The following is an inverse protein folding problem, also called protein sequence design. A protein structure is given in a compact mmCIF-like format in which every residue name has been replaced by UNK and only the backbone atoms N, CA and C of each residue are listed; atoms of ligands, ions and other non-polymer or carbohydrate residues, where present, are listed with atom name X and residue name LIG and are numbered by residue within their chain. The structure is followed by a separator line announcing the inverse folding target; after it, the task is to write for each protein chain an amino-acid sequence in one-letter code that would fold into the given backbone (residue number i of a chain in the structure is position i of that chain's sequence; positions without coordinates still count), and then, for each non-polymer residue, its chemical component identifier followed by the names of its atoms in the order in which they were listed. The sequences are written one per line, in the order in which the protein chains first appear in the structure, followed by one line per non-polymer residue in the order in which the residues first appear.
data_IF_069511455048
#
_entry.id   IF_069511455048
#
_cell.length_a   1.000
_cell.length_b   1.000
_cell.length_c   1.000
_cell.angle_alpha   90.00
_cell.angle_beta   90.00
_cell.angle_gamma   90.00
#
_symmetry.space_group_name_H-M   'P 1'
#
loop_
_entity.id
_entity.type
_entity.pdbx_description
1 polymer ?
#
# COMPACT_ATOMS: atom_id res chain seq x y z
N UNK A 1 4.99 -29.93 4.32
CA UNK A 1 4.76 -31.24 5.46
C UNK A 1 4.17 -32.47 4.43
N UNK A 2 5.05 -33.49 5.25
CA UNK A 2 4.48 -34.54 4.22
C UNK A 2 3.41 -35.00 4.81
N UNK A 3 2.69 -36.22 4.51
CA UNK A 3 1.66 -36.54 4.96
C UNK A 3 1.40 -37.09 6.00
N UNK A 4 2.41 -37.44 6.45
CA UNK A 4 2.79 -38.40 7.29
C UNK A 4 2.22 -37.80 9.15
N UNK A 5 3.21 -36.33 9.02
CA UNK A 5 3.16 -35.47 9.88
C UNK A 5 2.07 -34.74 10.79
N UNK A 6 1.20 -35.13 10.03
CA UNK A 6 -0.68 -34.19 10.17
C UNK A 6 -1.23 -35.65 10.90
N UNK A 7 -0.46 -36.85 11.10
CA UNK A 7 -1.09 -37.66 11.61
C UNK A 7 -0.91 -37.70 13.26
N UNK A 8 0.36 -37.28 13.85
CA UNK A 8 0.79 -36.95 15.12
C UNK A 8 0.11 -35.48 15.20
N UNK A 9 -0.23 -35.03 14.56
CA UNK A 9 -0.33 -33.58 15.01
C UNK A 9 -1.72 -33.47 16.44
N UNK A 10 -2.66 -33.96 16.21
CA UNK A 10 -3.35 -34.43 17.45
C UNK A 10 -2.90 -34.22 18.55
N UNK A 11 -2.34 -35.63 18.82
CA UNK A 11 -1.90 -36.49 19.98
C UNK A 11 -0.60 -34.97 20.12
N UNK A 12 0.19 -35.11 19.25
CA UNK A 12 1.17 -33.85 20.12
C UNK A 12 0.77 -32.43 20.62
N UNK A 13 -0.29 -32.20 20.01
CA UNK A 13 -0.54 -30.80 20.41
C UNK A 13 -1.21 -30.58 21.95
N UNK A 14 -2.40 -32.02 21.47
CA UNK A 14 -3.47 -32.21 22.63
C UNK A 14 -2.21 -32.75 23.75
N UNK A 15 -1.33 -33.18 24.11
CA UNK A 15 0.18 -33.53 24.88
C UNK A 15 0.91 -32.57 25.51
N UNK A 16 1.06 -31.44 24.57
CA UNK A 16 1.57 -30.10 24.70
C UNK A 16 0.78 -29.23 25.80
N UNK A 17 -0.25 -28.91 25.32
CA UNK A 17 -1.36 -28.71 26.02
C UNK A 17 -1.28 -28.78 27.21
N UNK A 18 -1.53 -30.31 27.53
CA UNK A 18 -1.84 -30.95 29.08
C UNK A 18 -0.34 -30.74 29.69
N UNK A 19 0.57 -30.36 28.84
CA UNK A 19 1.84 -30.35 29.61
C UNK A 19 2.39 -28.71 30.39
N UNK A 20 1.69 -27.92 29.26
CA UNK A 20 1.24 -26.43 29.63
C UNK A 20 0.22 -26.25 30.77
N UNK A 21 -0.82 -26.73 31.03
CA UNK A 21 -1.31 -26.74 32.52
C UNK A 21 -0.79 -27.54 33.47
N UNK A 22 0.20 -28.17 33.27
CA UNK A 22 0.45 -29.26 34.51
C UNK A 22 1.90 -28.41 35.10
N UNK A 23 2.28 -27.76 34.43
CA UNK A 23 3.71 -27.10 34.98
C UNK A 23 3.45 -25.91 35.51
N UNK A 24 4.34 -25.33 36.67
CA UNK A 24 4.06 -24.22 37.38
C UNK A 24 5.13 -23.10 36.91
N UNK A 25 6.38 -23.57 36.62
CA UNK A 25 7.54 -22.57 36.63
C UNK A 25 7.12 -21.55 35.23
N UNK A 26 7.34 -20.51 35.23
CA UNK A 26 6.95 -19.18 34.54
C UNK A 26 7.87 -19.94 32.71
N UNK A 27 9.38 -20.20 33.33
CA UNK A 27 10.28 -20.69 32.09
C UNK A 27 9.89 -22.11 30.99
N UNK A 28 9.25 -22.72 32.20
CA UNK A 28 9.00 -23.95 31.50
C UNK A 28 7.56 -23.46 30.61
N UNK A 29 6.41 -22.57 30.93
CA UNK A 29 5.17 -22.38 30.57
C UNK A 29 5.69 -21.46 29.27
N UNK A 30 6.89 -20.28 29.38
CA UNK A 30 6.92 -19.98 28.29
C UNK A 30 7.91 -20.89 27.37
N UNK A 31 8.48 -21.75 27.36
CA UNK A 31 9.22 -23.21 26.50
C UNK A 31 8.44 -24.16 25.59
N UNK A 32 6.85 -24.05 26.63
CA UNK A 32 6.01 -24.82 26.09
C UNK A 32 5.04 -24.36 24.67
N UNK A 33 4.85 -22.90 25.20
CA UNK A 33 4.46 -22.11 24.34
C UNK A 33 4.96 -22.10 22.92
N UNK A 34 6.45 -21.60 23.45
CA UNK A 34 7.30 -21.28 22.16
C UNK A 34 7.18 -22.82 21.18
N UNK A 35 7.01 -24.22 21.87
CA UNK A 35 7.36 -24.97 20.62
C UNK A 35 5.42 -25.14 20.03
N UNK A 36 4.41 -25.07 20.96
CA UNK A 36 3.21 -24.96 20.34
C UNK A 36 2.98 -23.61 19.56
N UNK A 37 3.84 -22.46 19.04
CA UNK A 37 3.67 -21.77 18.38
C UNK A 37 4.45 -22.12 16.81
N UNK A 38 5.11 -22.63 17.36
CA UNK A 38 6.26 -23.72 16.00
C UNK A 38 5.47 -24.56 15.38
N UNK A 39 4.44 -25.70 16.00
CA UNK A 39 3.63 -26.41 15.67
C UNK A 39 2.36 -25.56 14.96
N UNK A 40 1.94 -24.38 15.31
CA UNK A 40 0.94 -23.93 15.04
C UNK A 40 1.62 -23.17 13.73
N UNK A 41 2.84 -22.48 13.47
CA UNK A 41 3.40 -21.78 12.18
C UNK A 41 3.37 -22.55 11.35
N UNK A 42 3.81 -24.19 11.29
CA UNK A 42 4.34 -25.11 10.45
C UNK A 42 3.17 -25.67 10.00
N UNK A 43 1.60 -26.07 10.65
CA UNK A 43 0.56 -26.71 10.16
C UNK A 43 -0.67 -25.39 9.79
N UNK A 44 0.16 -24.17 9.93
CA UNK A 44 -0.85 -23.05 9.42
C UNK A 44 -2.16 -23.25 9.84
N UNK A 45 -3.40 -23.41 8.48
CA UNK A 45 -4.90 -23.60 8.54
C UNK A 45 -5.17 -24.80 9.16
N UNK A 46 -4.26 -26.24 9.23
CA UNK A 46 -4.66 -27.15 9.66
C UNK A 46 -4.50 -27.54 11.29
N UNK A 47 -4.20 -26.34 12.03
CA UNK A 47 -3.90 -26.56 13.47
C UNK A 47 -5.75 -26.41 13.90
N UNK A 48 -6.91 -25.58 13.11
CA UNK A 48 -8.19 -25.08 13.48
C UNK A 48 -8.92 -26.00 14.37
N UNK A 49 -8.77 -27.39 13.98
CA UNK A 49 -9.40 -28.10 14.90
C UNK A 49 -8.98 -28.49 16.55
N UNK A 50 -7.81 -28.28 16.47
CA UNK A 50 -6.79 -28.96 17.96
C UNK A 50 -6.97 -27.15 18.72
N UNK A 51 -6.84 -26.31 18.24
CA UNK A 51 -6.67 -25.12 19.28
C UNK A 51 -7.68 -24.61 20.11
N UNK A 52 -8.60 -24.90 20.44
CA UNK A 52 -10.06 -24.73 20.93
C UNK A 52 -9.86 -24.93 22.59
N UNK A 53 -9.17 -25.52 23.24
CA UNK A 53 -8.62 -25.78 24.67
C UNK A 53 -7.20 -24.67 24.42
N UNK A 54 -6.79 -24.47 23.93
CA UNK A 54 -5.44 -23.42 23.86
C UNK A 54 -6.46 -22.13 24.22
N UNK A 55 -6.93 -21.99 23.18
CA UNK A 55 -7.77 -20.40 23.11
C UNK A 55 -8.55 -20.21 24.50
N UNK A 56 -9.45 -20.93 24.82
CA UNK A 56 -10.26 -21.08 26.65
C UNK A 56 -8.93 -20.61 26.94
N UNK A 57 -7.67 -21.44 27.09
CA UNK A 57 -6.82 -21.44 28.18
C UNK A 57 -6.22 -19.95 28.16
N UNK A 58 -5.82 -19.46 27.58
CA UNK A 58 -4.77 -18.46 27.20
C UNK A 58 -5.40 -16.98 27.60
N UNK A 59 -6.99 -16.65 27.96
CA UNK A 59 -7.48 -15.63 28.58
C UNK A 59 -6.91 -15.95 30.06
N UNK A 60 -6.73 -16.91 30.77
CA UNK A 60 -6.51 -17.11 32.41
C UNK A 60 -5.33 -17.20 32.40
N UNK A 61 -4.36 -18.16 31.87
CA UNK A 61 -2.91 -17.48 31.24
C UNK A 61 -2.51 -16.24 31.80
N UNK A 62 -2.92 -15.73 30.73
CA UNK A 62 -2.41 -13.99 30.26
C UNK A 62 -3.10 -12.96 31.74
N UNK A 63 -4.42 -13.59 32.45
CA UNK A 63 -4.62 -13.10 33.60
C UNK A 63 -3.92 -13.02 35.26
N UNK A 64 -3.13 -14.54 35.13
CA UNK A 64 -2.33 -14.97 35.74
C UNK A 64 -0.31 -14.64 35.78
N UNK A 65 -0.27 -14.66 34.42
CA UNK A 65 0.79 -13.83 34.19
C UNK A 65 0.69 -12.09 34.04
N UNK A 66 0.27 -11.54 35.45
CA UNK A 66 0.06 -9.84 35.23
C UNK A 66 1.46 -9.50 36.16
N UNK A 67 2.53 -9.93 36.67
CA UNK A 67 3.58 -9.14 36.98
C UNK A 67 4.66 -10.15 36.06
N UNK A 68 4.19 -10.97 35.58
CA UNK A 68 5.54 -11.98 34.07
C UNK A 68 5.36 -11.55 32.92
N UNK A 69 5.87 -10.30 32.55
CA UNK A 69 5.91 -10.12 31.55
C UNK A 69 6.69 -10.70 30.05
N UNK A 70 7.68 -11.16 30.67
CA UNK A 70 8.34 -12.47 29.90
C UNK A 70 7.00 -13.56 29.38
N UNK A 71 6.46 -14.06 30.28
CA UNK A 71 5.01 -15.05 29.78
C UNK A 71 4.10 -14.67 28.57
N UNK A 72 4.27 -12.80 28.81
CA UNK A 72 3.03 -12.00 28.58
C UNK A 72 3.87 -12.18 26.93
N UNK A 73 4.89 -11.99 26.79
CA UNK A 73 5.66 -11.97 25.34
C UNK A 73 4.98 -13.54 24.41
N UNK A 74 5.50 -14.41 25.29
CA UNK A 74 5.53 -15.54 24.67
C UNK A 74 3.77 -16.09 24.76
N UNK A 75 2.85 -15.31 25.55
CA UNK A 75 1.53 -15.73 24.89
C UNK A 75 1.34 -14.77 23.85
N UNK A 76 2.06 -13.25 23.41
CA UNK A 76 1.75 -12.50 22.00
C UNK A 76 2.27 -13.59 20.97
N UNK A 77 3.29 -13.65 21.24
CA UNK A 77 3.71 -14.89 20.01
C UNK A 77 2.88 -15.88 19.97
N UNK A 78 2.56 -16.27 20.82
CA UNK A 78 1.13 -17.55 20.51
C UNK A 78 0.02 -17.10 20.06
N UNK A 79 -0.16 -15.88 20.24
CA UNK A 79 -1.87 -15.08 19.33
C UNK A 79 -1.86 -14.95 18.33
N UNK A 80 -0.41 -14.68 17.80
CA UNK A 80 0.44 -14.18 16.60
C UNK A 80 0.26 -15.77 15.69
N UNK A 81 0.69 -16.57 16.21
CA UNK A 81 0.90 -17.68 15.13
C UNK A 81 -0.76 -18.31 15.19
N UNK A 82 -1.63 -18.13 16.29
CA UNK A 82 -2.69 -18.82 16.21
C UNK A 82 -4.06 -18.12 15.32
N UNK A 83 -3.90 -16.71 15.72
CA UNK A 83 -4.50 -15.94 13.93
C UNK A 83 -4.13 -16.11 12.74
N UNK A 84 -2.87 -16.57 12.34
CA UNK A 84 -2.41 -16.89 11.05
C UNK A 84 -3.36 -18.29 10.93
N UNK A 85 -3.26 -18.85 11.87
CA UNK A 85 -3.84 -20.42 11.33
C UNK A 85 -4.85 -20.28 11.63
N UNK A 86 -6.02 -19.18 12.61
CA UNK A 86 -6.91 -19.31 12.40
C UNK A 86 -7.93 -18.47 10.93
N UNK A 87 -6.65 -17.75 10.60
CA UNK A 87 -7.21 -16.98 9.21
C UNK A 87 -8.93 -16.18 9.88
N UNK A 88 -9.37 -16.20 8.95
CA UNK A 88 -10.67 -15.27 9.46
C UNK A 88 -11.77 -15.35 10.78
N UNK A 89 -11.46 -16.82 11.02
CA UNK A 89 -12.07 -17.16 12.14
C UNK A 89 -11.44 -16.40 13.83
N UNK A 90 -10.16 -15.91 13.52
CA UNK A 90 -9.57 -15.01 14.45
C UNK A 90 -10.40 -14.56 15.05
N UNK A 91 -11.61 -14.08 13.99
CA UNK A 91 -12.53 -13.04 15.05
C UNK A 91 -13.18 -13.85 16.34
N UNK A 92 -13.60 -14.18 16.47
CA UNK A 92 -14.05 -15.38 17.54
C UNK A 92 -13.22 -15.00 18.89
N UNK A 93 -11.94 -14.60 18.48
CA UNK A 93 -10.77 -14.14 19.51
C UNK A 93 -10.73 -12.42 20.34
N UNK A 94 -11.96 -11.76 19.48
CA UNK A 94 -11.77 -10.08 19.66
C UNK A 94 -11.87 -9.82 21.10
N UNK A 95 -13.06 -10.76 21.45
CA UNK A 95 -13.44 -10.15 23.13
C UNK A 95 -12.13 -10.15 23.96
N UNK A 96 -11.21 -11.29 23.75
CA UNK A 96 -9.92 -11.57 24.34
C UNK A 96 -8.36 -10.77 24.00
N UNK A 97 -8.65 -11.02 22.25
CA UNK A 97 -7.74 -10.21 21.70
C UNK A 97 -7.37 -8.62 21.79
N UNK A 98 -8.51 -7.96 21.43
CA UNK A 98 -7.93 -6.76 21.13
C UNK A 98 -7.50 -5.98 22.43
N UNK A 99 -8.62 -6.58 23.97
CA UNK A 99 -7.65 -5.95 25.09
C UNK A 99 -6.35 -5.82 25.40
N UNK A 100 -5.94 -7.45 24.84
CA UNK A 100 -4.57 -7.06 24.70
C UNK A 100 -3.57 -6.63 23.98
N UNK A 101 -4.22 -6.05 22.75
CA UNK A 101 -3.37 -5.17 21.59
C UNK A 101 -3.21 -4.36 22.48
N UNK A 102 -4.21 -3.43 22.94
CA UNK A 102 -4.81 -2.15 23.37
C UNK A 102 -3.60 -1.85 24.51
N UNK A 103 -3.40 -2.85 25.22
CA UNK A 103 -2.46 -2.71 26.38
C UNK A 103 -1.49 -3.07 25.98
N UNK A 104 -0.65 -3.82 25.23
CA UNK A 104 0.48 -4.41 24.45
C UNK A 104 0.88 -2.74 23.86
N UNK A 105 0.11 -2.01 23.45
CA UNK A 105 0.41 -1.05 22.34
C UNK A 105 0.08 0.75 22.69
N UNK A 106 -0.01 0.23 24.48
CA UNK A 106 -0.31 1.80 25.09
C UNK A 106 0.93 2.19 25.76
N UNK A 107 1.65 3.11 25.25
CA UNK A 107 3.12 3.60 25.92
C UNK A 107 2.92 4.12 26.78
N UNK A 108 1.77 4.76 27.70
CA UNK A 108 1.77 4.99 28.82
C UNK A 108 1.50 4.37 29.90
N UNK A 109 1.54 2.40 29.63
CA UNK A 109 1.34 1.75 30.54
C UNK A 109 3.09 1.13 30.48
N UNK A 110 3.62 0.66 31.79
CA UNK A 110 4.94 0.06 31.89
C UNK A 110 5.07 -0.86 31.03
N UNK A 111 4.20 -1.74 31.17
CA UNK A 111 4.59 -3.03 30.53
C UNK A 111 4.64 -2.93 28.59
N UNK A 112 4.35 -2.00 27.87
CA UNK A 112 5.01 -1.34 26.89
C UNK A 112 6.65 -1.78 26.55
N UNK A 113 7.63 -1.24 27.35
CA UNK A 113 9.04 -1.59 27.71
C UNK A 113 8.88 -3.42 26.74
N UNK A 114 8.08 -4.17 27.04
CA UNK A 114 8.31 -5.29 26.91
C UNK A 114 7.35 -6.16 25.82
N UNK A 115 6.22 -5.30 25.65
CA UNK A 115 5.36 -5.52 25.21
C UNK A 115 4.90 -5.72 23.82
N UNK A 116 5.91 -4.14 23.37
CA UNK A 116 5.15 -3.43 22.21
C UNK A 116 5.50 -4.29 20.63
N UNK A 117 6.78 -4.87 20.39
CA UNK A 117 7.24 -5.54 19.23
C UNK A 117 6.61 -6.26 18.97
N UNK A 118 5.83 -7.15 19.97
CA UNK A 118 5.21 -8.23 19.91
C UNK A 118 3.55 -7.90 19.48
N UNK A 119 3.11 -7.25 20.38
CA UNK A 119 1.98 -6.29 20.37
C UNK A 119 1.79 -5.42 18.96
N UNK A 120 2.77 -5.04 18.54
CA UNK A 120 2.76 -4.62 17.05
C UNK A 120 2.30 -5.22 15.97
N UNK A 121 3.32 -6.36 16.22
CA UNK A 121 3.05 -7.62 15.05
C UNK A 121 1.58 -8.05 15.07
N UNK A 122 1.34 -8.49 16.91
CA UNK A 122 -0.40 -9.19 16.65
C UNK A 122 -0.83 -8.08 16.63
N UNK A 123 -0.85 -6.93 16.09
CA UNK A 123 -1.81 -5.71 15.83
C UNK A 123 -2.30 -5.78 14.11
N UNK A 124 -0.99 -6.18 13.24
CA UNK A 124 -0.64 -6.61 12.25
C UNK A 124 -1.26 -7.53 11.74
N UNK A 125 -1.16 -8.53 12.14
CA UNK A 125 -1.75 -9.76 12.05
C UNK A 125 -3.08 -10.37 12.14
N UNK A 126 -3.42 -9.31 13.15
CA UNK A 126 -4.79 -9.39 13.15
C UNK A 126 -5.93 -8.55 12.17
N UNK A 127 -5.00 -7.54 12.14
CA UNK A 127 -5.87 -6.48 10.53
C UNK A 127 -5.86 -7.40 9.48
N UNK A 128 -4.63 -7.75 9.43
CA UNK A 128 -4.46 -8.70 8.06
C UNK A 128 -5.63 -9.94 7.78
N UNK A 129 -5.42 -10.84 8.87
CA UNK A 129 -6.64 -12.00 8.71
C UNK A 129 -8.14 -11.33 9.22
N UNK A 130 -8.53 -10.18 9.94
CA UNK A 130 -9.41 -9.67 9.64
C UNK A 130 -10.84 -9.82 8.98
N UNK A 131 -11.95 -10.45 8.63
CA UNK A 131 -12.39 -10.19 7.80
C UNK A 131 -13.33 -8.94 7.36
N UNK A 132 -13.68 -7.93 8.53
CA UNK A 132 -14.02 -6.49 8.82
C UNK A 132 -13.58 -5.68 9.83
N UNK A 133 -13.74 -4.69 9.55
CA UNK A 133 -13.71 -4.06 10.57
C UNK A 133 -14.71 -3.73 11.49
N UNK A 134 -14.31 -3.72 12.75
CA UNK A 134 -15.26 -3.59 13.97
C UNK A 134 -15.07 -2.46 14.64
N UNK A 135 -15.69 -1.27 15.61
CA UNK A 135 -15.97 -0.36 16.56
C UNK A 135 -14.83 -0.74 17.49
N UNK A 136 -14.57 -1.71 18.02
CA UNK A 136 -13.62 -2.08 19.15
C UNK A 136 -12.31 -2.39 18.28
N UNK A 137 -12.01 -2.83 17.12
CA UNK A 137 -10.61 -3.26 16.20
C UNK A 137 -10.11 -1.67 16.17
N UNK A 138 -11.35 -0.80 15.68
CA UNK A 138 -11.02 0.96 15.03
C UNK A 138 -10.81 1.54 16.27
N UNK A 139 -10.92 1.66 17.30
CA UNK A 139 -10.46 1.91 18.60
C UNK A 139 -9.44 1.61 18.88
N UNK A 140 -8.61 1.41 18.84
CA UNK A 140 -6.82 0.80 19.28
C UNK A 140 -6.34 1.55 18.29
N UNK A 141 -6.46 2.14 17.30
CA UNK A 141 -5.70 3.43 16.29
C UNK A 141 -5.60 4.28 17.05
N UNK A 142 -6.35 4.57 18.16
CA UNK A 142 -5.87 5.76 19.43
C UNK A 142 -4.89 5.64 19.72
N UNK A 143 -4.21 4.69 19.70
CA UNK A 143 -2.92 4.50 20.58
C UNK A 143 -1.81 4.97 19.24
N UNK A 144 -2.22 4.92 18.46
CA UNK A 144 -1.08 5.10 16.80
C UNK A 144 0.04 6.34 17.03
N UNK A 145 -1.03 7.88 17.30
CA UNK A 145 -0.27 8.78 17.67
C UNK A 145 1.17 8.98 18.69
N UNK A 146 0.74 8.40 19.75
CA UNK A 146 2.15 8.31 20.48
C UNK A 146 2.91 6.99 19.89
N UNK A 147 2.60 6.43 19.37
CA UNK A 147 3.53 5.13 18.72
C UNK A 147 4.37 5.77 17.50
N UNK A 148 3.87 6.95 16.70
CA UNK A 148 4.26 7.46 15.87
C UNK A 148 5.34 8.40 16.20
N UNK A 149 5.20 8.93 17.79
CA UNK A 149 6.28 9.66 18.48
C UNK A 149 6.91 9.15 19.02
N UNK A 150 6.97 7.62 19.55
CA UNK A 150 7.94 7.25 20.20
C UNK A 150 9.39 6.95 19.50
N UNK A 151 9.31 6.06 18.84
CA UNK A 151 10.36 5.58 18.29
C UNK A 151 10.92 5.22 16.70
N UNK A 152 11.87 5.46 16.31
CA UNK A 152 11.95 5.31 14.58
C UNK A 152 11.80 3.93 14.36
N UNK A 153 12.36 2.89 15.19
CA UNK A 153 12.18 1.40 15.26
C UNK A 153 10.97 0.60 14.87
N UNK A 154 9.90 1.48 15.46
CA UNK A 154 8.49 1.13 15.37
C UNK A 154 7.83 1.47 13.81
N UNK A 155 8.63 2.55 13.53
CA UNK A 155 7.40 3.02 12.91
C UNK A 155 7.27 2.05 11.34
N UNK A 156 8.11 1.82 10.67
CA UNK A 156 7.73 0.70 9.58
C UNK A 156 6.40 -0.29 9.65
N UNK A 157 6.50 -0.86 11.31
CA UNK A 157 5.07 -1.66 11.32
C UNK A 157 4.41 -0.77 12.02
N UNK A 158 4.64 0.61 12.41
CA UNK A 158 2.74 1.50 12.16
C UNK A 158 2.63 1.67 10.92
N UNK A 159 3.52 1.89 10.03
CA UNK A 159 3.01 1.95 8.33
C UNK A 159 2.58 0.88 7.75
N UNK A 160 2.84 -0.40 8.24
CA UNK A 160 2.04 -1.66 7.57
C UNK A 160 0.54 -1.60 8.38
N UNK A 161 0.66 -1.28 9.80
CA UNK A 161 -0.78 -1.60 10.17
C UNK A 161 -1.75 -0.28 9.61
N UNK A 162 -1.27 0.93 9.56
CA UNK A 162 -2.06 1.97 8.78
C UNK A 162 -1.83 1.34 7.78
N UNK A 163 -1.81 0.90 6.57
CA UNK A 163 -1.93 0.35 6.05
C UNK A 163 -3.05 -0.73 5.54
N UNK A 164 -3.09 -1.47 6.78
CA UNK A 164 -3.84 -2.20 6.98
C UNK A 164 -5.33 -2.10 7.16
N UNK A 165 -5.19 -1.15 8.28
CA UNK A 165 -6.49 -0.18 8.67
C UNK A 165 -6.94 0.74 7.22
N UNK A 166 -6.25 1.11 6.41
CA UNK A 166 -6.51 1.57 4.65
C UNK A 166 -7.35 0.79 3.88
N UNK A 167 -6.76 -0.42 3.90
CA UNK A 167 -7.31 -1.60 2.74
C UNK A 167 -8.23 -2.61 3.46
N UNK A 168 -8.72 -2.24 4.93
CA UNK A 168 -9.58 -2.78 5.48
C UNK A 168 -11.25 -2.68 5.27
N UNK A 169 -10.76 -0.78 5.90
CA UNK A 169 -12.39 0.03 5.67
C UNK A 169 -11.91 1.44 5.35
N UNK A 170 -11.11 2.24 4.38
CA UNK A 170 -10.46 3.05 4.15
C UNK A 170 -11.69 4.58 4.18
N UNK A 171 -12.89 4.37 3.93
CA UNK A 171 -14.12 5.76 4.45
C UNK A 171 -13.78 5.39 6.09
N UNK A 172 -14.43 4.91 6.53
CA UNK A 172 -14.73 4.35 7.91
C UNK A 172 -13.66 5.50 8.92
N UNK A 173 -12.21 4.43 8.28
CA UNK A 173 -10.92 4.55 9.24
C UNK A 173 -10.62 6.59 8.89
N UNK A 174 -10.48 6.38 7.72
CA UNK A 174 -10.02 7.86 7.41
C UNK A 174 -11.25 9.35 8.11
N UNK A 175 -12.29 8.79 8.08
CA UNK A 175 -13.29 9.77 8.69
C UNK A 175 -13.18 10.31 9.77
N UNK A 176 -12.09 9.31 10.63
CA UNK A 176 -12.19 9.67 12.33
C UNK A 176 -10.47 10.24 11.91
N UNK A 177 -9.76 9.06 11.66
CA UNK A 177 -8.24 9.43 11.85
C UNK A 177 -7.45 10.29 10.91
N UNK A 178 -8.17 10.74 9.87
CA UNK A 178 -7.03 11.30 8.57
C UNK A 178 -6.47 12.63 8.94
N UNK A 179 -6.82 13.80 10.22
CA UNK A 179 -6.88 14.83 10.30
C UNK A 179 -5.55 14.47 11.58
N UNK A 180 -5.59 13.73 12.55
CA UNK A 180 -4.70 13.33 13.30
C UNK A 180 -3.42 12.66 12.46
N UNK A 181 -3.57 11.79 11.98
CA UNK A 181 -3.05 10.89 10.81
C UNK A 181 -1.72 12.25 10.00
N UNK A 182 -2.52 13.23 9.29
CA UNK A 182 -2.07 13.94 8.70
C UNK A 182 -1.15 14.91 9.57
N UNK A 183 -1.33 15.35 10.54
CA UNK A 183 -0.88 16.17 11.54
C UNK A 183 0.75 15.13 11.65
N UNK A 184 0.34 13.79 12.13
CA UNK A 184 1.64 13.35 12.61
C UNK A 184 2.68 13.04 11.29
N UNK A 185 1.89 13.26 10.34
CA UNK A 185 3.03 12.67 9.47
C UNK A 185 3.68 13.91 8.76
N UNK A 186 2.98 15.30 8.60
CA UNK A 186 3.54 16.68 8.68
C UNK A 186 4.84 16.51 9.92
N UNK A 187 4.62 16.07 11.12
CA UNK A 187 5.70 16.58 12.11
C UNK A 187 7.40 15.41 12.12
N UNK A 188 6.50 13.98 11.43
CA UNK A 188 7.62 13.13 11.19
C UNK A 188 8.28 13.65 9.70
N UNK A 189 7.89 14.67 9.03
CA UNK A 189 8.54 14.63 7.43
C UNK A 189 9.67 16.36 7.88
N UNK A 190 9.43 16.55 8.91
CA UNK A 190 10.68 17.37 9.43
C UNK A 190 11.65 17.09 10.21
N UNK A 191 11.96 15.66 10.40
CA UNK A 191 13.01 15.57 10.96
C UNK A 191 12.94 13.59 10.89
N UNK A 192 12.84 13.58 9.80
CA UNK A 192 13.05 12.27 9.50
C UNK A 192 14.40 11.95 8.33
N UNK A 193 14.91 10.86 8.23
CA UNK A 193 15.95 10.78 7.08
C UNK A 193 14.94 10.73 5.69
N UNK A 194 15.69 10.76 4.49
CA UNK A 194 15.05 10.70 2.71
C UNK A 194 14.00 8.76 2.82
N UNK A 195 14.51 8.04 3.42
CA UNK A 195 13.99 6.71 3.82
C UNK A 195 12.57 7.19 4.30
N UNK A 196 12.80 7.52 5.72
CA UNK A 196 11.42 7.65 6.57
C UNK A 196 10.45 8.45 5.53
N UNK A 197 11.36 9.71 5.09
CA UNK A 197 10.02 10.23 4.50
C UNK A 197 9.58 9.61 2.77
N UNK A 198 10.31 9.27 2.58
CA UNK A 198 9.57 8.08 1.46
C UNK A 198 8.61 6.86 1.66
N UNK A 199 8.79 6.49 3.18
CA UNK A 199 8.02 5.43 3.49
C UNK A 199 6.36 6.23 4.01
N UNK A 200 6.92 7.71 4.35
CA UNK A 200 5.27 8.38 4.83
C UNK A 200 4.56 9.03 3.29
N UNK A 201 5.13 9.20 2.27
CA UNK A 201 4.79 9.69 1.39
C UNK A 201 4.24 8.09 0.65
N UNK A 202 4.69 7.05 0.92
CA UNK A 202 3.95 5.42 0.14
C UNK A 202 2.35 5.36 1.04
N UNK A 203 2.42 5.80 2.25
CA UNK A 203 1.25 5.48 2.67
C UNK A 203 -0.14 6.90 1.76
N UNK A 204 0.55 7.83 2.00
CA UNK A 204 -0.19 8.92 1.81
C UNK A 204 -0.61 8.54 0.21
N UNK A 205 0.33 7.90 -0.79
CA UNK A 205 -0.25 7.59 -1.86
C UNK A 205 -1.14 6.35 -1.98
N UNK A 206 -0.78 5.89 -0.91
CA UNK A 206 -1.76 4.18 -0.82
C UNK A 206 -3.14 5.12 -0.29
N UNK A 207 -3.52 6.07 0.37
CA UNK A 207 -4.43 6.58 0.76
C UNK A 207 -5.52 7.40 -0.83
N UNK A 208 -4.32 7.99 -0.83
CA UNK A 208 -5.05 8.33 -2.68
C UNK A 208 -5.71 7.49 -3.86
N UNK A 209 -4.70 6.17 -3.68
CA UNK A 209 -5.14 5.00 -4.38
C UNK A 209 -6.30 4.31 -3.94
N UNK A 210 -7.10 3.95 -2.44
CA UNK A 210 -8.06 3.90 -1.90
C UNK A 210 -9.28 4.54 -1.79
N UNK A 211 -8.85 6.16 -1.79
CA UNK A 211 -9.86 6.95 -1.60
C UNK A 211 -9.68 8.20 -2.69
N UNK A 212 -9.53 8.58 -4.25
CA UNK A 212 -8.66 9.27 -4.92
C UNK A 212 -9.64 10.57 -4.69
N UNK A 213 -10.62 10.33 -4.38
CA UNK A 213 -11.54 11.99 -4.25
C UNK A 213 -11.34 12.80 -2.86
N UNK A 214 -11.41 12.28 -1.64
CA UNK A 214 -11.33 12.74 -0.24
C UNK A 214 -10.10 12.56 0.27
N UNK A 215 -9.08 11.52 -0.11
CA UNK A 215 -7.96 11.60 0.11
C UNK A 215 -6.91 12.75 -0.06
N UNK A 216 -6.80 13.24 -1.32
CA UNK A 216 -5.95 14.18 -1.11
C UNK A 216 -6.56 15.43 -0.67
N UNK A 217 -7.53 15.80 -0.64
CA UNK A 217 -8.13 16.81 0.44
C UNK A 217 -7.85 16.36 2.23
N UNK A 218 -7.76 15.45 2.73
CA UNK A 218 -7.47 15.22 3.76
C UNK A 218 -5.77 14.95 4.30
N UNK A 219 -5.08 15.28 3.12
CA UNK A 219 -3.85 14.91 3.27
C UNK A 219 -2.90 16.14 2.57
N UNK A 220 -3.96 17.13 2.37
CA UNK A 220 -3.83 18.75 1.08
C UNK A 220 -2.32 19.05 2.11
N UNK A 221 -1.88 19.32 3.64
CA UNK A 221 -0.90 19.75 3.96
C UNK A 221 0.48 19.53 3.66
N UNK A 222 0.58 18.30 3.23
CA UNK A 222 1.80 17.48 3.11
C UNK A 222 2.12 17.82 1.48
N UNK A 223 0.83 18.26 0.53
CA UNK A 223 1.56 18.59 -0.87
C UNK A 223 2.13 19.43 -1.38
N UNK A 224 1.86 20.80 -1.11
CA UNK A 224 2.91 21.89 -0.96
C UNK A 224 4.37 20.98 -0.97
N UNK A 225 4.94 20.35 -0.12
CA UNK A 225 6.35 20.29 0.02
C UNK A 225 6.58 19.26 -1.03
N UNK A 226 5.81 18.65 -1.69
CA UNK A 226 6.05 17.55 -2.74
C UNK A 226 6.07 18.09 -4.20
N UNK A 227 5.41 18.96 -3.93
CA UNK A 227 5.40 20.28 -5.28
C UNK A 227 6.98 20.90 -5.25
N UNK A 228 7.11 21.52 -4.10
CA UNK A 228 8.39 22.07 -3.71
C UNK A 228 9.29 21.08 -4.35
N UNK A 229 9.45 19.83 -3.83
CA UNK A 229 10.42 18.84 -3.93
C UNK A 229 10.90 18.57 -5.81
N UNK A 230 9.67 18.63 -6.61
CA UNK A 230 9.46 18.15 -7.23
C UNK A 230 10.23 19.24 -8.31
N UNK A 231 10.02 20.95 -8.40
CA UNK A 231 10.29 21.74 -8.46
C UNK A 231 11.73 22.31 -8.43
N UNK A 232 12.17 22.16 -7.43
CA UNK A 232 13.59 22.08 -7.02
C UNK A 232 14.57 21.01 -7.49
N UNK A 233 14.11 20.16 -8.04
CA UNK A 233 14.59 19.11 -8.68
C UNK A 233 15.15 17.87 -7.79
N UNK A 234 14.11 17.25 -7.29
CA UNK A 234 14.98 16.74 -5.94
C UNK A 234 15.80 15.72 -6.35
N UNK A 235 16.91 15.10 -5.63
CA UNK A 235 18.71 14.77 -6.09
C UNK A 235 18.76 13.19 -5.58
N UNK A 236 17.81 13.00 -5.40
CA UNK A 236 17.62 11.42 -4.53
C UNK A 236 16.40 10.75 -5.73
N UNK A 237 16.83 9.80 -6.41
CA UNK A 237 15.73 9.65 -7.30
C UNK A 237 14.30 8.18 -6.71
N UNK A 238 14.76 7.98 -5.85
CA UNK A 238 13.75 7.12 -4.91
C UNK A 238 12.78 8.26 -4.65
N UNK A 239 13.17 9.49 -3.68
CA UNK A 239 12.43 10.30 -3.26
C UNK A 239 11.42 11.11 -4.69
N UNK A 240 12.55 11.48 -5.50
CA UNK A 240 11.58 12.05 -6.49
C UNK A 240 10.68 11.37 -7.54
N UNK A 241 10.80 9.84 -7.39
CA UNK A 241 9.55 8.48 -8.05
C UNK A 241 8.76 8.82 -7.13
N UNK A 242 9.06 8.94 -5.49
CA UNK A 242 8.16 8.99 -4.76
C UNK A 242 6.99 10.40 -5.02
N UNK A 243 8.05 11.52 -4.97
CA UNK A 243 7.03 13.09 -5.51
C UNK A 243 6.18 12.70 -6.75
N UNK A 244 6.47 11.97 -7.76
CA UNK A 244 6.16 12.49 -8.96
C UNK A 244 4.78 11.39 -8.68
N UNK A 245 5.06 10.20 -8.16
CA UNK A 245 4.28 8.87 -8.14
C UNK A 245 2.63 9.81 -7.48
N UNK A 246 2.62 10.13 -5.93
CA UNK A 246 2.19 10.90 -4.91
C UNK A 246 1.34 11.98 -6.43
N UNK A 247 1.94 13.25 -7.13
CA UNK A 247 0.97 13.84 -8.03
C UNK A 247 0.55 12.97 -8.84
N UNK A 248 1.35 12.23 -9.24
CA UNK A 248 0.59 11.48 -10.57
C UNK A 248 -0.71 10.68 -10.22
N UNK A 249 -0.51 10.51 -8.77
CA UNK A 249 -1.84 9.94 -8.51
C UNK A 249 -3.50 10.80 -8.45
N UNK A 250 -2.81 11.82 -7.83
CA UNK A 250 -4.23 13.08 -7.68
C UNK A 250 -4.01 13.73 -9.14
N UNK A 251 -3.17 13.97 -10.09
CA UNK A 251 -3.72 14.30 -11.73
C UNK A 251 -4.73 13.73 -12.21
N UNK A 252 -4.07 12.53 -12.48
CA UNK A 252 -5.06 10.83 -12.96
C UNK A 252 -6.05 10.91 -12.34
N UNK A 253 -6.56 11.17 -11.28
CA UNK A 253 -7.45 10.61 -10.65
C UNK A 253 -8.58 11.65 -9.71
N UNK A 254 -8.09 12.96 -9.94
CA UNK A 254 -8.45 14.11 -9.09
C UNK A 254 -8.44 15.60 -9.71
N UNK A 255 -8.95 15.45 -11.01
CA UNK A 255 -8.18 16.92 -11.96
C UNK A 255 -8.95 17.97 -11.25
N UNK A 256 -10.12 17.86 -10.40
CA UNK A 256 -10.19 19.35 -9.95
C UNK A 256 -9.19 20.04 -8.28
N UNK A 257 -9.21 18.65 -8.01
CA UNK A 257 -7.95 18.90 -6.61
C UNK A 257 -6.53 19.69 -6.92
N UNK A 258 -6.48 18.69 -8.20
CA UNK A 258 -4.94 18.94 -8.62
C UNK A 258 -4.98 20.68 -9.29
N UNK A 259 -5.73 21.00 -9.74
CA UNK A 259 -6.01 22.42 -10.48
C UNK A 259 -5.87 23.27 -8.98
N UNK A 260 -6.67 22.86 -8.23
CA UNK A 260 -6.69 23.66 -6.72
C UNK A 260 -5.17 24.23 -6.50
N UNK A 261 -4.66 22.79 -6.23
CA UNK A 261 -3.25 22.44 -5.86
C UNK A 261 -2.17 23.56 -6.45
N UNK A 262 -2.29 23.18 -8.05
CA UNK A 262 -1.27 24.02 -8.74
C UNK A 262 -1.76 25.36 -8.47
N UNK A 263 -2.88 26.32 -8.54
CA UNK A 263 -2.93 27.38 -8.52
C UNK A 263 -2.38 27.79 -6.72
N UNK A 264 -2.66 27.26 -5.78
CA UNK A 264 -1.99 27.68 -4.32
C UNK A 264 -0.16 27.62 -4.94
N UNK A 265 0.28 26.37 -5.12
CA UNK A 265 1.42 26.49 -5.46
C UNK A 265 2.05 27.39 -6.40
N UNK A 266 1.19 27.70 -7.42
CA UNK A 266 1.50 29.28 -8.78
C UNK A 266 1.49 30.23 -7.55
N UNK A 267 0.98 30.40 -6.67
CA UNK A 267 0.81 31.86 -6.02
C UNK A 267 2.03 31.91 -5.17
N UNK A 268 2.35 30.63 -4.15
CA UNK A 268 3.67 30.51 -3.69
C UNK A 268 5.38 31.00 -4.40
N UNK A 269 4.98 30.24 -5.62
CA UNK A 269 6.39 30.86 -6.93
C UNK A 269 5.79 32.14 -7.14
N UNK A 270 5.32 32.71 -7.29
CA UNK A 270 4.40 33.71 -8.26
C UNK A 270 4.93 33.76 -9.82
N UNK A 271 4.16 32.62 -9.93
CA UNK A 271 4.02 32.06 -11.74
C UNK A 271 2.63 32.23 -11.84
N UNK A 272 2.21 31.77 -13.02
CA UNK A 272 1.09 31.44 -13.77
C UNK A 272 1.07 30.28 -13.54
N UNK A 273 -0.23 29.55 -13.44
CA UNK A 273 -0.80 28.28 -12.84
C UNK A 273 0.02 27.32 -14.36
N UNK A 274 0.07 27.69 -15.50
CA UNK A 274 0.13 26.70 -16.71
C UNK A 274 1.73 26.61 -17.25
N UNK A 275 2.74 27.56 -16.58
CA UNK A 275 3.93 27.63 -16.26
C UNK A 275 4.41 26.92 -15.48
N UNK A 276 3.81 27.18 -14.02
CA UNK A 276 3.99 25.84 -13.54
C UNK A 276 3.77 24.34 -13.91
N UNK A 277 2.78 24.53 -13.76
CA UNK A 277 2.44 22.98 -14.89
C UNK A 277 3.50 22.39 -15.81
N UNK A 278 3.81 23.50 -16.61
CA UNK A 278 5.05 23.08 -17.66
C UNK A 278 6.46 23.03 -17.02
N UNK A 279 6.54 23.48 -16.02
CA UNK A 279 7.75 22.97 -15.54
C UNK A 279 7.66 21.69 -14.61
N UNK A 280 6.50 21.15 -14.04
CA UNK A 280 5.91 20.13 -13.35
C UNK A 280 6.17 18.89 -14.66
N UNK A 281 6.07 19.01 -16.08
CA UNK A 281 5.87 17.90 -17.10
C UNK A 281 7.14 17.59 -17.21
N UNK A 282 8.07 19.01 -17.53
CA UNK A 282 9.52 18.81 -17.70
C UNK A 282 10.22 17.94 -16.89
N UNK A 283 10.24 18.33 -15.66
CA UNK A 283 10.21 17.68 -14.09
C UNK A 283 10.35 16.36 -14.92
N UNK A 284 9.11 16.03 -14.86
CA UNK A 284 8.65 14.52 -15.08
C UNK A 284 9.21 13.89 -16.26
N UNK A 285 9.83 14.83 -17.86
CA UNK A 285 10.24 13.82 -18.51
C UNK A 285 11.58 13.80 -18.00
N UNK A 286 12.38 15.16 -17.61
CA UNK A 286 13.76 14.94 -16.92
C UNK A 286 14.21 13.68 -16.30
N UNK A 287 12.87 13.19 -15.38
CA UNK A 287 13.19 12.07 -14.16
C UNK A 287 12.85 10.85 -14.79
N UNK A 288 12.46 10.83 -15.54
CA UNK A 288 11.53 9.40 -15.97
C UNK A 288 12.75 8.26 -15.82
N UNK A 289 14.12 8.49 -16.16
CA UNK A 289 15.00 7.10 -15.48
C UNK A 289 14.65 7.15 -14.11
N UNK A 290 14.85 8.03 -13.37
CA UNK A 290 14.82 7.78 -11.78
C UNK A 290 13.69 6.71 -11.29
N UNK A 291 12.54 6.51 -12.41
CA UNK A 291 11.72 5.82 -11.70
C UNK A 291 12.28 3.70 -12.26
N UNK A 292 12.40 3.76 -11.55
CA UNK A 292 12.63 2.00 -11.77
C UNK A 292 12.05 1.33 -12.28
N UNK A 293 10.26 1.44 -11.40
CA UNK A 293 9.19 0.57 -11.25
C UNK A 293 8.12 0.27 -12.39
N UNK A 294 8.03 -0.36 -13.46
CA UNK A 294 6.90 -0.76 -14.68
C UNK A 294 5.54 0.19 -13.97
N UNK A 295 5.20 -0.37 -12.75
CA UNK A 295 3.82 0.20 -12.24
C UNK A 295 3.98 1.69 -12.51
N UNK A 296 5.27 2.65 -11.66
CA UNK A 296 5.03 3.70 -11.87
C UNK A 296 5.05 4.72 -13.10
N UNK A 297 5.87 3.96 -13.86
CA UNK A 297 6.55 4.31 -15.55
C UNK A 297 4.75 4.40 -16.00
N UNK A 298 4.07 3.58 -15.58
CA UNK A 298 2.60 3.65 -16.16
C UNK A 298 1.90 4.63 -15.33
N UNK A 299 1.88 4.74 -14.59
CA UNK A 299 0.90 5.69 -13.65
C UNK A 299 1.95 6.97 -14.44
N UNK A 300 2.93 7.28 -14.53
CA UNK A 300 3.17 8.72 -14.86
C UNK A 300 2.91 9.02 -16.55
N UNK A 301 2.92 7.42 -17.03
CA UNK A 301 2.22 8.13 -18.74
C UNK A 301 0.43 8.19 -18.61
N UNK A 302 0.17 7.43 -18.02
CA UNK A 302 -2.01 7.83 -17.81
C UNK A 302 -1.90 9.28 -16.88
N UNK A 303 -0.77 9.83 -16.64
CA UNK A 303 -1.22 10.60 -15.37
C UNK A 303 -0.96 11.67 -16.81
N UNK A 304 0.27 11.82 -17.22
CA UNK A 304 0.12 12.88 -18.40
C UNK A 304 -0.38 12.80 -19.50
N UNK A 305 -0.93 12.07 -20.24
CA UNK A 305 -1.98 11.90 -21.10
C UNK A 305 -3.33 12.04 -20.51
N UNK A 306 -3.73 12.35 -19.01
CA UNK A 306 -5.01 12.63 -19.17
C UNK A 306 -4.85 14.47 -19.09
N UNK A 307 -4.04 14.74 -19.39
CA UNK A 307 -3.63 16.29 -19.50
C UNK A 307 -4.48 16.51 -21.02
N UNK A 308 -4.49 15.30 -21.90
CA UNK A 308 -5.37 15.49 -23.01
C UNK A 308 -6.47 14.79 -23.10
N UNK A 309 -7.49 15.48 -23.95
CA UNK A 309 -7.07 16.49 -24.72
C UNK A 309 -7.23 17.73 -24.64
N UNK A 310 -6.46 18.99 -24.52
CA UNK A 310 -6.12 20.51 -24.40
C UNK A 310 -5.97 21.27 -25.39
N UNK A 311 -5.98 22.56 -25.13
CA UNK A 311 -6.26 23.22 -25.91
C UNK A 311 -5.49 24.55 -25.55
N UNK A 312 -4.33 24.60 -24.23
CA UNK A 312 -3.63 25.26 -23.24
C UNK A 312 -2.39 24.78 -23.95
N UNK A 313 -1.76 26.88 -24.64
CA UNK A 313 -0.29 26.75 -25.54
C UNK A 313 0.67 25.85 -24.42
N UNK A 314 0.62 25.86 -22.78
CA UNK A 314 1.65 25.28 -22.31
C UNK A 314 1.69 23.50 -22.41
N UNK A 315 0.67 22.82 -22.27
CA UNK A 315 0.61 21.29 -22.59
C UNK A 315 1.04 20.72 -23.79
N UNK A 316 0.58 21.84 -24.96
CA UNK A 316 0.73 21.93 -26.57
C UNK A 316 2.55 21.83 -26.57
N UNK A 317 3.00 22.94 -25.99
CA UNK A 317 4.52 22.92 -26.14
C UNK A 317 5.23 21.92 -25.64
N UNK A 318 4.54 21.10 -24.32
CA UNK A 318 5.03 19.88 -23.47
C UNK A 318 4.47 18.75 -24.22
N UNK A 319 4.08 19.17 -25.65
CA UNK A 319 3.07 17.91 -26.27
C UNK A 319 4.19 16.62 -26.41
N UNK A 320 5.48 16.85 -27.30
CA UNK A 320 6.24 15.53 -27.35
C UNK A 320 7.40 15.10 -26.00
N UNK A 321 7.21 16.11 -24.99
CA UNK A 321 7.62 15.31 -23.59
C UNK A 321 6.49 14.18 -23.37
N UNK A 322 5.14 14.84 -23.20
CA UNK A 322 4.12 14.05 -23.05
C UNK A 322 4.32 12.44 -23.69
N UNK A 323 4.62 12.27 -25.20
CA UNK A 323 4.50 11.61 -26.04
C UNK A 323 5.72 10.50 -25.62
N UNK A 324 6.80 11.42 -25.72
CA UNK A 324 7.83 10.30 -25.01
C UNK A 324 7.51 9.26 -24.32
N UNK A 325 7.14 9.96 -23.05
CA UNK A 325 6.86 9.01 -21.43
C UNK A 325 5.93 8.20 -21.77
N UNK A 326 4.93 8.16 -22.56
CA UNK A 326 3.87 7.27 -23.24
C UNK A 326 4.27 6.33 -24.04
N UNK A 327 5.90 6.61 -24.83
CA UNK A 327 5.99 5.63 -25.32
C UNK A 327 6.83 4.43 -24.95
N UNK A 328 7.62 5.41 -24.09
CA UNK A 328 8.94 4.87 -23.05
C UNK A 328 7.67 3.85 -21.91
N UNK A 329 6.75 3.81 -21.45
CA UNK A 329 5.98 3.21 -20.75
C UNK A 329 5.48 2.42 -21.43
N UNK A 330 4.94 2.56 -22.66
CA UNK A 330 4.59 1.03 -23.85
C UNK A 330 5.63 0.08 -23.71
N UNK A 331 7.05 0.58 -23.74
CA UNK A 331 7.67 -0.04 -24.21
C UNK A 331 7.99 -1.48 -22.59
N UNK A 332 7.88 -0.43 -21.68
CA UNK A 332 7.97 -1.32 -20.23
C UNK A 332 6.95 -1.79 -19.76
N UNK A 333 5.69 -2.37 -20.22
CA UNK A 333 4.65 -2.52 -20.18
C UNK A 333 3.67 -3.58 -21.24
N UNK A 334 4.15 -3.31 -22.71
CA UNK A 334 3.69 -4.30 -23.51
C UNK A 334 4.79 -5.71 -23.61
N UNK A 335 3.91 -6.34 -23.98
CA UNK A 335 4.67 -7.54 -24.66
C UNK A 335 3.79 -8.00 -25.63
N UNK A 336 5.05 -8.71 -26.74
CA UNK A 336 4.56 -9.27 -27.97
C UNK A 336 3.99 -10.43 -27.82
N UNK A 337 2.67 -11.12 -28.01
CA UNK A 337 2.66 -12.31 -28.30
C UNK A 337 2.81 -13.09 -29.79
N UNK A 338 4.02 -14.09 -29.62
CA UNK A 338 4.89 -14.05 -30.84
C UNK A 338 3.05 -15.13 -31.81
N UNK A 339 2.30 -15.74 -31.44
CA UNK A 339 1.06 -16.19 -31.96
C UNK A 339 0.52 -15.59 -32.94
N UNK A 340 -0.31 -14.39 -31.91
CA UNK A 340 -1.12 -13.09 -32.42
C UNK A 340 -0.27 -12.33 -32.67
N UNK A 341 0.92 -11.60 -32.77
CA UNK A 341 1.50 -10.33 -33.18
C UNK A 341 0.67 -9.07 -32.72
N UNK A 342 -0.12 -9.50 -31.34
CA UNK A 342 -0.56 -8.60 -30.84
C UNK A 342 0.22 -8.23 -29.43
N UNK A 343 0.15 -6.79 -29.13
CA UNK A 343 0.57 -6.62 -27.87
C UNK A 343 -0.26 -6.62 -26.65
N UNK A 344 0.71 -6.95 -25.66
CA UNK A 344 -0.84 -7.20 -24.58
C UNK A 344 -0.17 -6.58 -23.37
N UNK A 345 -0.96 -5.51 -22.50
CA UNK A 345 -0.03 -4.89 -21.50
C UNK A 345 0.10 -5.65 -20.19
N UNK A 346 1.12 -5.91 -19.72
CA UNK A 346 1.47 -7.11 -18.49
C UNK A 346 0.92 -6.58 -17.37
N UNK A 347 1.03 -5.47 -17.38
CA UNK A 347 0.71 -4.53 -15.93
C UNK A 347 -1.38 -4.69 -15.71
N UNK A 348 -1.90 -5.15 -16.46
CA UNK A 348 -3.03 -5.57 -16.87
C UNK A 348 -3.90 -6.67 -16.08
N UNK A 349 -5.02 -6.78 -14.91
CA UNK A 349 -4.78 -7.68 -13.94
C UNK A 349 -6.45 -7.84 -14.79
N UNK A 350 -6.76 -9.08 -15.24
CA UNK A 350 -8.15 -9.65 -15.75
C UNK A 350 -8.73 -10.29 -14.57
N UNK A 351 -10.57 -10.11 -14.38
CA UNK A 351 -11.00 -10.76 -13.52
C UNK A 351 -11.10 -12.19 -13.39
N UNK A 352 -10.50 -12.72 -14.39
CA UNK A 352 -10.83 -14.19 -14.81
C UNK A 352 -9.60 -15.25 -14.56
N UNK A 353 -8.54 -14.48 -14.19
CA UNK A 353 -6.96 -15.19 -13.88
C UNK A 353 -7.16 -15.84 -12.64
N UNK A 354 -7.66 -16.94 -12.64
CA UNK A 354 -7.91 -17.47 -11.37
C UNK A 354 -5.98 -17.68 -10.67
N UNK A 355 -5.79 -17.28 -9.78
CA UNK A 355 -4.17 -17.52 -8.94
C UNK A 355 -4.09 -19.04 -9.61
N UNK A 356 -3.06 -19.35 -10.06
CA UNK A 356 -2.33 -20.12 -10.21
C UNK A 356 -1.74 -21.06 -8.71
N UNK A 357 -2.70 -21.55 -8.20
CA UNK A 357 -2.45 -22.24 -6.97
C UNK A 357 -0.78 -23.34 -7.00
N UNK A 358 -0.06 -22.74 -6.80
CA UNK A 358 0.81 -23.12 -6.99
C UNK A 358 0.69 -24.00 -5.23
N UNK A 359 0.75 -25.33 -5.18
CA UNK A 359 0.28 -26.05 -4.30
C UNK A 359 1.18 -25.97 -2.71
N UNK A 360 2.63 -25.66 -3.12
CA UNK A 360 3.37 -24.72 -2.21
C UNK A 360 3.18 -23.17 -1.57
N UNK A 361 1.56 -22.61 -2.11
CA UNK A 361 1.91 -21.31 -1.96
C UNK A 361 0.89 -21.31 -0.63
N UNK A 362 1.50 -20.45 0.64
CA UNK A 362 0.51 -20.36 1.83
C UNK A 362 -0.79 -19.71 1.27
N UNK A 363 -1.88 -19.89 1.54
CA UNK A 363 -3.51 -19.41 1.47
C UNK A 363 -3.67 -17.76 1.95
N UNK A 364 -4.21 -17.03 0.64
CA UNK A 364 -4.15 -15.95 0.62
C UNK A 364 -4.55 -15.24 2.31
N UNK A 365 -4.11 -13.92 3.00
CA UNK A 365 -5.34 -13.58 3.66
C UNK A 365 -5.97 -12.53 3.34
N UNK A 366 -6.81 -12.26 4.28
CA UNK A 366 -8.06 -11.10 3.84
C UNK A 366 -7.24 -10.07 3.26
N UNK A 367 -6.18 -9.52 3.99
CA UNK A 367 -5.82 -8.39 3.52
C UNK A 367 -5.19 -8.22 2.40
N UNK A 368 -4.31 -9.82 1.76
CA UNK A 368 -3.87 -10.27 0.58
C UNK A 368 -5.08 -10.24 -0.88
N UNK A 369 -6.62 -10.42 -0.28
CA UNK A 369 -7.95 -10.48 -1.02
C UNK A 369 -7.74 -8.74 -1.23
N UNK A 370 -7.95 -8.10 -0.36
CA UNK A 370 -8.08 -6.56 -0.22
C UNK A 370 -7.67 -5.75 -1.49
N UNK A 371 -6.00 -5.95 -1.10
CA UNK A 371 -4.90 -5.72 -2.40
C UNK A 371 -5.32 -5.95 -3.28
N UNK A 372 -5.65 -7.52 -4.09
CA UNK A 372 -5.96 -8.04 -5.36
C UNK A 372 -7.18 -6.78 -5.71
N UNK A 373 -7.96 -6.46 -5.13
CA UNK A 373 -9.57 -6.28 -5.23
C UNK A 373 -9.14 -4.54 -5.28
N UNK A 374 -8.17 -3.96 -4.76
CA UNK A 374 -7.77 -2.62 -4.76
C UNK A 374 -7.26 -2.62 -6.46
N UNK A 375 -6.34 -3.89 -6.48
CA UNK A 375 -5.41 -3.39 -7.94
C UNK A 375 -6.62 -3.48 -9.10
N UNK A 376 -7.16 -4.27 -9.00
CA UNK A 376 -8.39 -4.69 -9.86
C UNK A 376 -9.52 -2.93 -9.91
N UNK A 377 -9.24 -2.03 -9.27
CA UNK A 377 -9.71 -0.90 -9.39
C UNK A 377 -8.77 0.30 -9.73
N UNK A 378 -7.78 0.22 -9.59
CA UNK A 378 -6.70 0.99 -9.82
C UNK A 378 -6.41 1.00 -11.13
N UNK A 379 -6.34 2.53 -11.88
CA UNK A 379 -6.21 2.69 -13.14
C UNK A 379 -5.13 1.94 -13.99
N UNK A 380 -4.04 2.02 -12.98
CA UNK A 380 -2.32 1.09 -13.31
C UNK A 380 -2.30 -0.34 -14.00
N UNK A 381 -3.42 -0.80 -13.04
CA UNK A 381 -4.02 -1.87 -13.58
C UNK A 381 -5.28 -2.29 -14.54
N UNK A 382 -6.41 -1.69 -14.39
CA UNK A 382 -7.48 -1.61 -15.01
C UNK A 382 -7.33 -0.95 -16.39
N UNK A 383 -6.23 -0.03 -16.75
CA UNK A 383 -6.45 0.26 -18.19
C UNK A 383 -4.98 -0.01 -19.05
N UNK A 384 -5.56 0.00 -20.05
CA UNK A 384 -4.85 -0.57 -20.58
C UNK A 384 -3.81 0.99 -21.25
N UNK A 385 -2.71 0.84 -21.13
CA UNK A 385 -1.89 2.15 -21.94
C UNK A 385 -1.91 2.09 -23.26
N UNK A 386 -2.10 1.36 -24.25
CA UNK A 386 -1.70 1.34 -25.49
C UNK A 386 -3.40 2.05 -25.89
N UNK A 387 -4.30 1.27 -25.75
CA UNK A 387 -6.06 2.02 -25.80
C UNK A 387 -6.30 3.41 -24.96
N UNK A 388 -5.39 3.31 -24.13
CA UNK A 388 -5.39 4.71 -23.08
C UNK A 388 -4.35 6.21 -24.21
N UNK A 389 -3.32 5.79 -24.79
CA UNK A 389 -2.62 6.79 -25.58
C UNK A 389 -3.70 7.01 -27.21
N UNK A 390 -4.34 5.87 -27.72
CA UNK A 390 -4.77 6.04 -28.89
C UNK A 390 -5.98 7.07 -28.77
N UNK A 391 -6.84 6.60 -27.62
CA UNK A 391 -8.14 7.43 -27.32
C UNK A 391 -8.25 8.69 -27.25
N UNK A 392 -6.62 8.81 -26.48
CA UNK A 392 -5.89 10.38 -25.79
C UNK A 392 -5.42 11.04 -27.00
N UNK A 393 -4.59 10.42 -27.91
CA UNK A 393 -4.48 10.88 -29.50
C UNK A 393 -5.57 11.52 -29.93
N UNK A 394 -6.34 10.68 -30.39
CA UNK A 394 -7.59 11.12 -31.33
C UNK A 394 -8.74 12.03 -30.60
N UNK A 395 -9.03 11.97 -29.30
CA UNK A 395 -9.13 12.78 -28.78
C UNK A 395 -8.59 14.59 -29.48
N UNK A 396 -7.13 14.24 -28.95
CA UNK A 396 -7.14 15.92 -29.45
C UNK A 396 -6.77 16.05 -30.67
N UNK A 397 -6.68 15.25 -31.34
CA UNK A 397 -6.87 15.46 -32.93
C UNK A 397 -8.61 15.84 -32.88
N UNK A 398 -8.98 15.57 -32.54
CA UNK A 398 -10.80 16.12 -32.47
C UNK A 398 -10.71 17.47 -32.33
N UNK A 399 -9.97 17.63 -30.87
CA UNK A 399 -10.25 19.28 -30.69
C UNK A 399 -9.43 20.17 -31.43
N UNK A 400 -8.31 19.82 -31.94
CA UNK A 400 -7.72 20.62 -32.93
C UNK A 400 -8.12 20.59 -33.98
N UNK A 401 -8.20 19.60 -34.82
CA UNK A 401 -8.36 19.65 -36.37
C UNK A 401 -7.05 18.90 -36.55
N UNK A 402 -7.34 18.66 -37.84
CA UNK A 402 -5.96 17.53 -38.53
C UNK A 402 -4.74 17.98 -38.61
N UNK A 403 -5.01 19.70 -39.22
CA UNK A 403 -3.80 20.25 -39.57
C UNK A 403 -2.69 21.05 -38.35
N UNK A 404 -4.00 21.38 -37.02
CA UNK A 404 -3.24 21.78 -36.04
C UNK A 404 -2.59 20.58 -35.08
N UNK A 405 -3.15 19.46 -35.54
CA UNK A 405 -2.82 18.06 -34.94
C UNK A 405 -1.44 17.36 -35.50
N UNK A 406 -1.63 17.72 -36.54
CA UNK A 406 -0.03 16.94 -37.85
C UNK A 406 1.17 18.14 -37.35
N UNK A 407 1.29 19.69 -37.37
CA UNK A 407 1.97 20.54 -36.68
C UNK A 407 2.33 20.15 -34.90
N UNK A 408 1.10 19.38 -34.31
CA UNK A 408 1.95 19.29 -32.81
C UNK A 408 2.90 18.05 -33.31
N UNK A 409 2.22 16.92 -33.78
CA UNK A 409 3.33 15.83 -33.96
C UNK A 409 4.40 15.59 -34.82
N UNK A 410 4.60 16.65 -35.76
CA UNK A 410 6.46 17.01 -36.22
C UNK A 410 6.82 17.93 -35.11
N UNK A 411 6.87 18.09 -33.93
CA UNK A 411 7.64 18.48 -32.67
C UNK A 411 7.86 17.31 -32.38
N UNK A 412 7.54 15.87 -32.46
CA UNK A 412 7.75 14.36 -31.96
C UNK A 412 8.80 14.36 -32.37
N UNK A 413 10.06 13.29 -32.11
CA UNK A 413 11.17 12.94 -32.87
C UNK A 413 9.83 11.95 -33.70
N UNK A 414 11.24 11.93 -34.95
CA UNK A 414 10.49 11.24 -35.55
C UNK A 414 10.42 9.11 -35.31
N UNK A 415 11.92 9.02 -34.48
CA UNK A 415 11.62 7.98 -34.52
C UNK A 415 10.62 7.14 -33.59
N UNK A 416 10.22 8.01 -32.31
CA UNK A 416 9.37 8.04 -31.23
C UNK A 416 8.14 8.14 -31.88
N UNK A 417 7.56 8.80 -33.40
CA UNK A 417 6.48 8.47 -33.96
C UNK A 417 6.06 6.96 -34.56
N UNK A 418 7.55 6.58 -35.24
CA UNK A 418 7.41 5.33 -35.47
C UNK A 418 7.00 4.20 -34.60
N UNK A 419 8.03 4.49 -33.93
CA UNK A 419 7.61 3.42 -32.42
C UNK A 419 6.16 3.41 -32.00
N UNK A 420 5.87 4.28 -31.88
CA UNK A 420 4.39 5.01 -31.63
C UNK A 420 2.82 4.36 -32.86
N UNK A 421 3.45 4.45 -33.49
CA UNK A 421 2.77 4.37 -35.05
C UNK A 421 2.72 2.38 -35.13
N UNK A 422 3.77 1.73 -34.29
CA UNK A 422 4.07 0.14 -34.46
C UNK A 422 3.01 -0.50 -33.43
N UNK A 423 3.07 0.52 -32.15
CA UNK A 423 2.50 0.08 -30.78
C UNK A 423 0.24 -0.04 -31.24
N UNK A 424 0.28 1.22 -32.37
CA UNK A 424 -1.32 1.84 -32.90
C UNK A 424 -1.44 0.86 -33.45
N UNK A 425 -0.84 0.17 -34.59
CA UNK A 425 -1.20 -0.45 -35.78
C UNK A 425 -2.16 -1.02 -35.77
N UNK A 426 -2.94 -1.62 -34.43
CA UNK A 426 -4.17 -2.77 -34.19
C UNK A 426 -5.61 -1.52 -34.04
N UNK A 427 -5.49 -0.36 -34.16
CA UNK A 427 -6.64 0.46 -33.96
C UNK A 427 -7.24 1.43 -35.31
#
# INVERSE_FOLDING_TARGET
LQDEDLVYLESMFTLLFKLLQEVRECDTKMHVLHVLSCVIERVNMQIRPYVACLVQYLPLLWKQSEEHNMLRCAILTTLIHLIQGLGAESKNLYTFLLPIIQLSTDVSQPPHVYLLEDGLELWLVTLENSPCLTPELLRIFQNMSALLELSSENLRTCFKIINAYLFLSSSEFLQIYSSDLCRSFCEILKDVTTEGQVQVLKVVENVFKVNPVLGPEMFQPLLPSVIRGIIQGERYPVEMSTYLGVIGRVLLQNKSFFSLLLNQMACEFNQEPDHLLGHIIEMWVDRMDNITQPERRKLSALALLSLLPSDNSIVQDKFCGIINISVEGLHDVMTEDIETRSFKDCMLMSSFEEPKVIEEEEPPTEQDKRKKMLALKDPVHSVSLQQFVYEKLKAQQELLGEQSFQALMETVDTEIVAQLQDFLQGF
#
